data_IF_141395980874
#
_entry.id   IF_141395980874
#
_cell.length_a   1.000
_cell.length_b   1.000
_cell.length_c   1.000
_cell.angle_alpha   90.00
_cell.angle_beta   90.00
_cell.angle_gamma   90.00
#
_symmetry.space_group_name_H-M   'P 1'
#
loop_
_entity.id
_entity.type
_entity.pdbx_description
1 polymer ?
#
# COMPACT_ATOMS: atom_id res chain seq x y z
N UNK A 1 -6.28 -7.25 -20.52
CA UNK A 1 -5.74 -8.57 -20.41
C UNK A 1 -4.49 -8.43 -20.76
N UNK A 2 -4.13 -7.88 -21.27
CA UNK A 2 -2.41 -7.33 -21.66
C UNK A 2 -1.63 -7.20 -20.48
N UNK A 3 -2.16 -5.70 -19.26
CA UNK A 3 -1.16 -6.06 -18.44
C UNK A 3 -1.24 -7.24 -17.38
N UNK A 4 -2.22 -7.93 -17.10
CA UNK A 4 -2.45 -9.29 -16.43
C UNK A 4 -1.43 -10.14 -17.06
N UNK A 5 -1.51 -10.64 -18.34
CA UNK A 5 -0.40 -11.53 -19.26
C UNK A 5 1.27 -10.81 -19.39
N UNK A 6 1.53 -9.54 -19.20
CA UNK A 6 2.09 -8.35 -19.28
C UNK A 6 3.17 -9.35 -17.57
N UNK A 7 2.42 -9.07 -16.70
CA UNK A 7 2.63 -9.46 -15.00
C UNK A 7 3.11 -10.56 -14.95
N UNK A 8 2.46 -11.67 -15.44
CA UNK A 8 2.90 -13.00 -15.61
C UNK A 8 4.28 -13.51 -16.80
N UNK A 9 4.13 -12.84 -17.77
CA UNK A 9 5.32 -13.35 -19.05
C UNK A 9 6.55 -12.68 -18.32
N UNK A 10 6.60 -11.29 -17.35
CA UNK A 10 7.74 -10.67 -16.92
C UNK A 10 8.35 -11.93 -16.03
N UNK A 11 7.28 -12.50 -15.78
CA UNK A 11 7.62 -13.21 -14.14
C UNK A 11 8.73 -14.42 -14.76
N UNK A 12 8.59 -15.14 -15.74
CA UNK A 12 9.46 -16.28 -16.46
C UNK A 12 11.08 -16.11 -16.41
N UNK A 13 11.27 -14.90 -17.00
CA UNK A 13 12.39 -14.08 -17.18
C UNK A 13 12.97 -13.71 -16.20
N UNK A 14 12.90 -12.91 -15.54
CA UNK A 14 13.47 -12.07 -14.20
C UNK A 14 13.23 -13.55 -13.22
N UNK A 15 12.52 -13.68 -12.74
CA UNK A 15 12.55 -14.71 -11.20
C UNK A 15 12.41 -16.48 -11.77
N UNK A 16 13.41 -16.92 -12.93
CA UNK A 16 13.98 -17.99 -13.14
C UNK A 16 15.48 -18.27 -12.38
N UNK A 17 16.11 -16.91 -12.42
CA UNK A 17 17.23 -16.77 -11.97
C UNK A 17 17.08 -16.14 -9.94
N UNK A 18 15.60 -15.57 -9.52
CA UNK A 18 15.91 -15.68 -8.72
C UNK A 18 14.52 -16.33 -8.18
N UNK A 19 15.20 -16.96 -7.07
CA UNK A 19 14.52 -17.56 -6.44
C UNK A 19 13.89 -17.53 -4.87
N UNK A 20 12.73 -16.35 -5.02
CA UNK A 20 12.03 -15.96 -3.98
C UNK A 20 10.43 -16.52 -3.96
N UNK A 21 9.90 -16.65 -2.85
CA UNK A 21 8.59 -16.69 -3.05
C UNK A 21 7.52 -15.32 -4.05
N UNK A 22 6.78 -15.83 -4.64
CA UNK A 22 5.61 -14.57 -5.11
C UNK A 22 4.45 -15.40 -4.57
N UNK A 23 4.05 -14.03 -4.17
CA UNK A 23 2.29 -13.82 -4.24
C UNK A 23 1.32 -13.12 -5.22
N UNK A 24 0.97 -13.54 -5.90
CA UNK A 24 0.07 -12.95 -7.12
C UNK A 24 -1.06 -12.01 -6.27
N UNK A 25 -1.45 -10.56 -6.55
CA UNK A 25 -2.93 -10.37 -6.15
C UNK A 25 -3.67 -9.48 -7.08
N UNK A 26 -4.44 -9.23 -6.88
CA UNK A 26 -5.34 -8.56 -7.78
C UNK A 26 -5.97 -8.97 -9.37
N UNK A 27 -6.19 -8.30 -10.36
CA UNK A 27 -6.68 -9.19 -11.62
C UNK A 27 -5.21 -10.51 -12.02
N UNK A 28 -4.07 -10.60 -11.12
CA UNK A 28 -3.35 -10.92 -11.45
C UNK A 28 -3.34 -12.95 -10.86
N UNK A 29 -4.31 -12.49 -9.77
CA UNK A 29 -4.56 -13.72 -8.52
C UNK A 29 -6.42 -14.89 -9.65
N UNK A 30 -5.79 -15.58 -9.55
CA UNK A 30 -7.00 -16.37 -9.89
C UNK A 30 -8.48 -15.90 -9.48
N UNK A 31 -8.13 -15.72 -7.65
CA UNK A 31 -9.69 -15.24 -7.37
C UNK A 31 -9.76 -14.05 -6.93
N UNK A 32 -8.74 -13.04 -7.77
CA UNK A 32 -8.80 -11.40 -7.39
C UNK A 32 -8.29 -11.12 -6.07
N UNK A 33 -7.40 -11.83 -5.43
CA UNK A 33 -7.13 -11.72 -4.21
C UNK A 33 -6.52 -10.20 -3.76
N UNK A 34 -7.19 -9.51 -2.37
CA UNK A 34 -6.36 -8.03 -2.62
C UNK A 34 -5.06 -8.15 -1.94
N UNK A 35 -4.08 -7.01 -1.96
CA UNK A 35 -3.02 -6.85 -1.59
C UNK A 35 -2.81 -7.19 -0.08
N UNK A 36 -4.08 -6.21 0.51
CA UNK A 36 -3.51 -6.20 2.16
C UNK A 36 -4.67 -7.23 2.44
N UNK A 37 -5.13 -8.00 2.18
CA UNK A 37 -5.57 -9.99 2.87
C UNK A 37 -4.22 -9.97 2.93
N UNK A 38 -3.41 -10.03 1.84
CA UNK A 38 -2.25 -11.15 1.51
C UNK A 38 -1.43 -10.85 2.58
N UNK A 39 -1.36 -9.19 2.79
CA UNK A 39 -0.02 -8.81 3.85
C UNK A 39 -1.04 -8.98 5.07
N UNK A 40 -1.85 -9.22 5.73
CA UNK A 40 -2.22 -9.77 6.60
C UNK A 40 -1.89 -10.98 7.33
N UNK A 41 -2.68 -12.02 6.56
CA UNK A 41 -1.92 -13.30 6.17
C UNK A 41 -0.54 -13.35 6.55
N UNK A 42 0.42 -12.65 6.12
CA UNK A 42 1.51 -12.81 5.94
C UNK A 42 2.00 -12.23 7.57
N UNK A 43 1.54 -11.34 8.26
CA UNK A 43 1.79 -10.80 9.50
C UNK A 43 2.08 -9.44 9.23
N UNK A 44 2.33 -9.26 8.29
CA UNK A 44 2.88 -7.94 7.62
C UNK A 44 2.45 -6.73 8.50
N UNK A 45 1.48 -6.30 8.80
CA UNK A 45 0.86 -5.56 10.45
C UNK A 45 1.09 -5.77 11.48
N UNK A 46 1.54 -7.29 11.99
CA UNK A 46 2.01 -6.96 13.22
C UNK A 46 3.35 -6.61 13.66
N UNK A 47 3.39 -5.86 14.51
CA UNK A 47 4.69 -5.40 14.59
C UNK A 47 5.78 -6.14 15.64
N UNK A 48 6.90 -6.16 15.23
CA UNK A 48 7.95 -7.71 15.28
C UNK A 48 9.14 -6.90 16.44
N UNK A 49 8.37 -5.66 16.97
CA UNK A 49 9.46 -4.81 17.99
C UNK A 49 8.26 -3.89 18.72
N UNK A 50 8.91 -3.50 19.90
CA UNK A 50 8.61 -2.62 21.49
C UNK A 50 7.94 -1.64 20.62
N UNK A 51 6.98 -0.87 21.19
CA UNK A 51 6.22 0.26 20.68
C UNK A 51 5.43 0.81 19.48
N UNK A 52 5.23 -0.37 18.73
CA UNK A 52 4.90 -0.06 17.18
C UNK A 52 5.66 -0.11 16.35
N UNK A 53 6.90 -0.40 16.35
CA UNK A 53 8.32 -0.16 15.36
C UNK A 53 8.30 -1.58 14.35
N UNK A 54 8.73 -1.66 13.69
CA UNK A 54 9.62 -2.66 12.82
C UNK A 54 10.88 -2.83 12.74
N UNK A 55 11.67 -4.14 13.12
CA UNK A 55 13.15 -4.46 13.37
C UNK A 55 13.21 -5.58 12.55
N UNK A 56 13.63 -5.28 10.93
CA UNK A 56 13.98 -6.11 9.81
C UNK A 56 12.72 -7.45 10.18
N UNK A 57 13.89 -8.45 9.77
CA UNK A 57 12.87 -9.29 9.45
C UNK A 57 12.62 -10.19 10.76
N UNK A 58 11.38 -10.61 10.70
CA UNK A 58 10.68 -11.59 11.64
C UNK A 58 9.49 -13.10 11.05
N UNK A 59 9.92 -12.98 10.10
CA UNK A 59 9.07 -14.09 9.02
C UNK A 59 9.86 -15.81 9.57
N UNK A 60 8.87 -16.13 9.89
CA UNK A 60 9.56 -17.56 9.66
C UNK A 60 9.88 -18.02 8.03
N UNK A 61 11.49 -18.90 8.31
CA UNK A 61 12.32 -19.03 6.71
C UNK A 61 11.00 -20.06 5.97
N UNK A 62 9.78 -20.70 6.65
CA UNK A 62 9.11 -21.31 5.91
C UNK A 62 7.90 -20.86 6.13
N UNK A 63 7.43 -19.89 4.82
CA UNK A 63 5.73 -19.33 4.78
C UNK A 63 4.82 -20.32 5.34
N UNK A 64 3.67 -19.62 6.02
CA UNK A 64 2.49 -20.36 6.51
C UNK A 64 1.61 -20.69 5.34
N UNK A 65 1.63 -19.60 4.53
CA UNK A 65 0.87 -19.79 2.87
C UNK A 65 1.45 -20.29 1.87
N UNK A 66 1.44 -20.89 0.97
CA UNK A 66 2.04 -21.26 -0.03
C UNK A 66 1.99 -20.08 -1.38
N UNK A 67 2.85 -19.92 -1.33
CA UNK A 67 3.58 -19.02 -2.70
C UNK A 67 3.13 -19.35 -3.51
N UNK A 68 2.21 -18.52 -5.12
CA UNK A 68 1.96 -18.40 -6.69
C UNK A 68 2.94 -19.10 -7.02
N UNK A 69 4.00 -18.73 -6.92
CA UNK A 69 5.15 -18.67 -8.01
C UNK A 69 6.31 -18.89 -7.12
N UNK A 70 7.22 -19.84 -7.11
CA UNK A 70 8.79 -19.93 -6.34
C UNK A 70 8.77 -21.06 -5.24
N UNK A 71 9.77 -21.16 -4.18
CA UNK A 71 9.80 -21.64 -3.04
C UNK A 71 9.18 -21.07 -2.09
N UNK A 72 8.37 -22.10 -1.15
CA UNK A 72 8.42 -21.43 0.21
C UNK A 72 9.02 -21.37 1.38
N UNK A 73 10.35 -21.32 1.20
CA UNK A 73 11.35 -20.74 1.54
C UNK A 73 11.72 -19.50 1.37
N UNK A 74 12.73 -18.56 2.35
CA UNK A 74 11.92 -17.16 2.30
C UNK A 74 13.63 -16.87 2.85
N UNK A 75 14.36 -16.51 1.81
CA UNK A 75 15.93 -16.20 1.95
C UNK A 75 15.64 -14.46 2.58
N UNK A 76 16.39 -14.70 4.16
CA UNK A 76 15.80 -13.39 4.78
C UNK A 76 16.19 -11.87 4.28
N UNK A 77 17.56 -12.14 3.31
CA UNK A 77 17.69 -11.05 2.50
C UNK A 77 17.15 -10.69 1.40
N UNK A 78 16.72 -11.29 0.86
CA UNK A 78 15.51 -11.61 -0.49
C UNK A 78 14.25 -10.97 0.08
N UNK A 79 13.20 -11.75 1.49
CA UNK A 79 12.29 -11.56 1.39
C UNK A 79 11.02 -12.12 0.02
N UNK A 80 9.95 -12.01 0.48
CA UNK A 80 9.16 -12.13 -0.05
C UNK A 80 8.88 -10.92 -1.22
N UNK A 81 7.94 -11.23 -2.52
CA UNK A 81 7.22 -10.47 -3.26
C UNK A 81 6.03 -10.62 -3.71
N UNK A 82 5.26 -9.47 -3.75
CA UNK A 82 4.07 -9.54 -4.65
C UNK A 82 3.29 -8.81 -5.90
N UNK A 83 3.25 -9.73 -6.94
CA UNK A 83 2.92 -9.07 -8.29
C UNK A 83 1.58 -8.92 -8.56
N UNK A 84 0.96 -7.83 -9.03
CA UNK A 84 -0.49 -7.71 -9.41
C UNK A 84 -0.74 -6.93 -10.75
N UNK A 85 -1.63 -7.15 -10.97
CA UNK A 85 -2.08 -6.20 -11.47
C UNK A 85 -3.21 -5.03 -11.60
N UNK A 86 -3.88 -4.11 -11.56
CA UNK A 86 -4.90 -3.12 -11.22
C UNK A 86 -4.95 -1.83 -12.05
N UNK A 87 -5.98 -1.38 -11.77
CA UNK A 87 -6.15 0.24 -12.23
C UNK A 87 -5.43 1.14 -11.52
N UNK A 88 -5.37 1.82 -11.65
CA UNK A 88 -4.86 3.29 -11.19
C UNK A 88 -4.69 3.54 -9.56
N UNK A 89 -3.57 3.54 -8.25
CA UNK A 89 -4.00 3.78 -6.93
C UNK A 89 -3.60 5.62 -6.84
N UNK A 90 -3.99 5.94 -6.19
CA UNK A 90 -3.69 6.93 -6.04
C UNK A 90 -3.35 7.03 -4.10
N UNK A 91 -2.16 7.58 -4.17
CA UNK A 91 -1.71 7.74 -2.55
C UNK A 91 -2.00 9.34 -1.95
N UNK A 92 -3.01 9.39 -0.65
CA UNK A 92 -3.35 10.59 -0.47
C UNK A 92 -3.08 10.57 0.88
N UNK A 93 -1.53 11.30 1.72
CA UNK A 93 -1.46 11.35 3.01
C UNK A 93 -2.13 12.67 3.56
N UNK A 94 -2.91 12.56 4.79
CA UNK A 94 -3.30 13.48 5.75
C UNK A 94 -2.88 13.59 7.15
N UNK A 95 -2.10 14.56 7.52
CA UNK A 95 -1.30 15.29 9.03
C UNK A 95 -2.10 15.26 10.02
N UNK A 96 -1.89 14.59 10.64
CA UNK A 96 -2.69 15.18 11.97
C UNK A 96 -2.02 15.49 13.18
N UNK A 97 -2.09 17.11 13.74
CA UNK A 97 -1.00 17.52 14.65
C UNK A 97 -1.45 16.62 15.87
N UNK A 98 -0.88 15.38 16.35
CA UNK A 98 -0.85 14.67 17.47
C UNK A 98 -0.23 13.89 17.26
N UNK A 99 0.46 13.37 18.57
CA UNK A 99 1.15 12.10 18.87
C UNK A 99 0.46 10.62 18.51
N UNK A 100 -0.59 10.94 19.59
CA UNK A 100 -1.54 9.70 20.07
C UNK A 100 -1.99 9.05 19.06
N UNK A 101 -0.85 8.06 18.82
CA UNK A 101 -1.21 7.42 17.41
C UNK A 101 -2.42 6.07 17.94
N UNK A 102 -2.46 5.75 19.22
CA UNK A 102 -4.37 5.39 19.18
C UNK A 102 -5.10 6.01 18.57
N UNK A 103 -5.08 7.08 19.05
CA UNK A 103 -5.99 8.07 18.19
C UNK A 103 -6.03 7.94 16.57
N UNK A 104 -4.52 8.03 16.21
CA UNK A 104 -4.82 8.00 14.86
C UNK A 104 -5.15 6.55 13.87
N UNK A 105 -4.99 5.88 14.82
CA UNK A 105 -5.62 4.27 14.87
C UNK A 105 -6.67 4.35 14.42
N UNK A 106 -7.18 4.52 15.41
CA UNK A 106 -8.97 4.53 15.83
C UNK A 106 -9.69 5.36 14.35
N UNK A 107 -9.00 6.57 13.66
CA UNK A 107 -9.50 7.31 12.75
C UNK A 107 -8.84 6.73 11.67
N UNK A 108 -7.95 6.67 11.19
CA UNK A 108 -7.46 5.31 10.20
C UNK A 108 -8.74 4.55 10.02
N UNK A 109 -8.78 3.57 11.19
CA UNK A 109 -9.95 2.33 10.90
C UNK A 109 -11.14 3.00 10.06
N UNK A 110 -11.66 3.74 10.87
CA UNK A 110 -13.52 4.83 10.74
C UNK A 110 -13.40 5.24 9.09
N UNK A 111 -12.05 5.38 8.46
CA UNK A 111 -11.90 5.94 7.44
C UNK A 111 -11.55 4.80 6.20
N UNK A 112 -11.09 4.04 6.46
CA UNK A 112 -10.88 2.75 5.81
C UNK A 112 -11.94 1.72 5.51
N UNK A 113 -12.24 1.13 4.32
CA UNK A 113 -13.75 0.28 3.82
C UNK A 113 -13.66 -0.65 4.69
N UNK A 114 -12.19 -1.37 5.44
CA UNK A 114 -11.99 -2.46 5.78
C UNK A 114 -12.90 -2.28 7.70
N UNK A 115 -12.87 -0.94 7.73
CA UNK A 115 -13.47 -0.60 9.20
C UNK A 115 -15.16 -0.08 9.27
N UNK A 116 -15.61 -0.01 7.56
CA UNK A 116 -17.02 0.61 7.82
C UNK A 116 -16.64 1.89 7.08
N UNK A 117 -15.62 2.21 6.48
CA UNK A 117 -15.43 3.99 6.26
C UNK A 117 -15.85 3.96 4.91
N UNK A 118 -14.82 4.97 3.67
CA UNK A 118 -15.14 5.20 2.32
C UNK A 118 -15.21 4.12 1.77
N UNK A 119 -15.60 3.38 0.89
CA UNK A 119 -15.45 2.23 0.20
C UNK A 119 -14.00 2.99 -0.82
N UNK A 120 -13.79 1.51 -0.83
CA UNK A 120 -12.10 1.05 -1.97
C UNK A 120 -10.94 1.78 -1.82
N UNK A 121 -11.10 2.83 0.31
CA UNK A 121 -10.40 3.32 0.61
C UNK A 121 -9.64 2.41 1.66
N UNK A 122 -8.26 2.28 1.19
CA UNK A 122 -7.46 1.08 2.67
C UNK A 122 -6.58 2.58 3.28
N UNK A 123 -6.12 2.47 4.71
CA UNK A 123 -5.53 3.48 5.54
C UNK A 123 -4.39 2.87 6.24
N UNK A 124 -3.66 3.80 6.50
CA UNK A 124 -2.68 3.39 7.82
C UNK A 124 -2.45 4.44 8.65
N UNK A 125 -2.15 4.29 10.05
CA UNK A 125 -1.65 5.75 10.70
C UNK A 125 -0.35 5.22 10.87
N UNK A 126 0.42 6.16 10.64
CA UNK A 126 1.96 6.49 10.85
C UNK A 126 2.55 7.34 11.62
N UNK A 127 3.09 7.39 12.23
CA UNK A 127 3.88 8.54 13.13
C UNK A 127 4.51 9.18 11.49
N UNK A 128 4.62 10.45 11.66
CA UNK A 128 4.70 12.00 11.01
C UNK A 128 5.74 12.74 11.60
N UNK A 129 7.13 12.73 11.61
CA UNK A 129 8.22 13.54 12.12
C UNK A 129 8.17 13.36 13.93
N UNK A 130 8.04 14.12 14.73
CA UNK A 130 8.75 14.51 15.87
C UNK A 130 6.86 14.12 16.72
N UNK A 131 6.63 15.62 16.13
CA UNK A 131 5.51 15.73 16.98
C UNK A 131 4.21 15.46 16.52
N UNK A 132 4.72 14.72 15.07
CA UNK A 132 2.69 14.68 14.65
C UNK A 132 2.39 12.97 13.42
N UNK A 133 1.66 12.78 13.45
CA UNK A 133 0.78 11.53 12.73
C UNK A 133 0.27 12.03 11.48
N UNK A 134 -0.26 10.16 10.91
CA UNK A 134 -0.37 11.20 9.11
C UNK A 134 -1.64 9.75 9.34
N UNK A 135 -2.45 9.82 8.59
CA UNK A 135 -3.33 8.84 8.05
C UNK A 135 -2.71 8.88 6.24
N UNK A 136 -2.14 7.50 6.46
CA UNK A 136 -1.43 6.95 5.10
C UNK A 136 -3.16 6.49 4.14
N UNK A 137 -3.33 7.17 3.11
CA UNK A 137 -4.59 6.72 2.30
C UNK A 137 -4.25 6.35 0.75
N UNK A 138 -4.65 5.05 0.73
CA UNK A 138 -4.48 4.32 -0.72
C UNK A 138 -6.19 4.38 -1.07
N UNK A 139 -5.88 4.95 -2.25
CA UNK A 139 -7.38 5.37 -2.92
C UNK A 139 -6.97 4.24 -3.66
N UNK A 140 -8.02 2.97 -4.37
CA UNK A 140 -7.71 2.36 -4.69
C UNK A 140 -9.16 2.42 -6.23
N UNK A 141 -9.97 3.26 -5.67
CA UNK A 141 -10.46 3.51 -7.48
C UNK A 141 -10.89 5.42 -7.28
N UNK A 142 -9.50 5.75 -7.47
CA UNK A 142 -9.84 7.14 -7.41
C UNK A 142 -10.42 8.12 -7.73
N UNK A 143 -11.21 7.71 -9.28
CA UNK A 143 -12.50 8.30 -9.59
C UNK A 143 -13.43 7.84 -9.04
N UNK A 144 -13.57 7.09 -8.24
CA UNK A 144 -14.75 6.74 -7.18
C UNK A 144 -14.96 7.62 -6.01
N UNK A 145 -13.80 7.82 -5.50
CA UNK A 145 -13.29 8.46 -3.99
C UNK A 145 -11.96 8.83 -4.00
N UNK A 146 -12.06 10.42 -4.52
CA UNK A 146 -11.11 11.38 -4.33
C UNK A 146 -10.60 11.74 -2.85
N UNK A 147 -9.40 12.38 -2.74
CA UNK A 147 -8.59 13.05 -2.00
C UNK A 147 -9.46 14.19 -1.37
N UNK A 148 -10.25 15.01 -1.94
CA UNK A 148 -11.13 15.53 -1.46
C UNK A 148 -11.98 14.90 -0.26
N UNK A 149 -12.46 13.98 -0.60
CA UNK A 149 -13.38 13.34 0.44
C UNK A 149 -12.87 12.42 1.50
N UNK A 150 -11.72 11.91 0.76
CA UNK A 150 -10.50 11.77 1.92
C UNK A 150 -10.08 12.41 3.30
N UNK A 151 -9.93 13.88 2.19
CA UNK A 151 -9.74 14.94 3.57
C UNK A 151 -10.70 15.58 4.40
N UNK A 152 -12.10 15.53 3.87
CA UNK A 152 -12.86 15.71 4.66
C UNK A 152 -13.72 15.07 5.62
N UNK A 153 -13.66 13.72 5.75
CA UNK A 153 -13.70 12.11 6.32
C UNK A 153 -12.56 12.76 7.43
N UNK A 154 -11.20 12.14 7.39
CA UNK A 154 -10.30 12.76 8.27
C UNK A 154 -10.63 13.53 9.04
N UNK A 155 -11.07 14.68 8.35
CA UNK A 155 -11.14 15.94 9.41
C UNK A 155 -12.11 15.94 10.20
N UNK A 156 -13.62 15.26 9.85
CA UNK A 156 -14.82 15.02 10.23
C UNK A 156 -14.31 14.50 11.63
N UNK A 157 -13.68 13.33 11.36
CA UNK A 157 -12.91 12.02 12.47
C UNK A 157 -12.23 12.73 14.09
N UNK A 158 -11.41 13.22 12.94
CA UNK A 158 -10.57 14.05 13.93
C UNK A 158 -10.79 14.98 14.96
N UNK A 159 -11.80 15.85 14.64
CA UNK A 159 -12.88 16.88 15.20
C UNK A 159 -13.43 16.47 16.48
N UNK A 160 -13.83 15.20 16.26
CA UNK A 160 -14.62 14.79 17.16
C UNK A 160 -13.54 13.96 18.60
N UNK A 161 -12.20 13.80 18.37
CA UNK A 161 -10.98 13.51 18.69
C UNK A 161 -10.41 14.72 19.05
N UNK A 162 -11.18 16.02 19.07
CA UNK A 162 -10.69 17.27 19.24
C UNK A 162 -9.49 17.43 18.53
N UNK A 163 -8.55 16.65 17.56
CA UNK A 163 -7.01 16.91 17.31
C UNK A 163 -7.28 17.45 15.58
N UNK A 164 -6.52 18.64 15.41
CA UNK A 164 -6.09 19.32 14.25
C UNK A 164 -5.60 18.66 13.39
N UNK A 165 -5.88 18.81 12.03
CA UNK A 165 -5.32 18.34 10.76
C UNK A 165 -5.39 18.99 9.88
N UNK A 166 -4.20 18.89 9.41
CA UNK A 166 -3.25 19.56 8.20
C UNK A 166 -3.95 19.18 6.56
N UNK A 167 -3.63 20.05 5.82
CA UNK A 167 -4.69 19.71 4.63
C UNK A 167 -2.98 18.82 3.77
N UNK A 168 -3.99 17.51 3.43
CA UNK A 168 -3.43 16.50 2.89
C UNK A 168 -2.67 16.77 1.38
N UNK A 169 -1.61 15.47 1.38
CA UNK A 169 -1.14 15.58 0.11
C UNK A 169 -1.11 14.22 -0.79
N UNK A 170 -0.51 14.67 -2.02
CA UNK A 170 -0.38 13.29 -2.56
C UNK A 170 1.23 12.16 -2.75
N UNK A 171 1.62 11.07 -2.13
CA UNK A 171 2.71 11.28 -2.08
C UNK A 171 3.34 10.44 -3.30
N UNK A 172 2.82 10.13 -4.44
CA UNK A 172 3.09 10.07 -5.82
C UNK A 172 2.43 10.92 -6.88
N UNK A 173 3.21 10.66 -8.35
CA UNK A 173 3.13 11.15 -9.57
C UNK A 173 1.50 11.47 -10.11
N UNK A 174 0.82 12.16 -10.34
CA UNK A 174 -0.19 11.88 -11.03
C UNK A 174 -0.12 10.85 -12.16
N UNK A 175 -1.52 10.45 -13.35
CA UNK A 175 -1.36 9.39 -14.13
C UNK A 175 -0.70 10.53 -15.46
N UNK A 176 -0.86 12.03 -15.35
CA UNK A 176 -0.34 12.70 -16.73
C UNK A 176 1.19 13.14 -16.25
N UNK A 177 1.14 13.26 -14.84
CA UNK A 177 3.15 13.79 -14.79
C UNK A 177 3.78 12.28 -14.94
N UNK A 178 3.49 11.16 -14.81
CA UNK A 178 3.58 9.56 -15.45
C UNK A 178 3.56 10.16 -17.03
N UNK A 179 3.20 10.01 -17.62
CA UNK A 179 2.83 10.03 -19.04
C UNK A 179 3.70 11.24 -19.68
N UNK A 180 3.59 12.48 -19.10
CA UNK A 180 4.39 13.50 -19.45
C UNK A 180 6.00 13.21 -19.36
N UNK A 181 6.16 12.45 -18.44
CA UNK A 181 7.90 12.03 -18.05
C UNK A 181 8.51 11.01 -18.76
N UNK A 182 7.66 9.79 -19.18
CA UNK A 182 7.45 8.68 -19.93
C UNK A 182 7.46 9.55 -21.37
N UNK A 183 6.91 10.63 -21.91
CA UNK A 183 7.40 10.79 -23.14
C UNK A 183 8.41 12.04 -23.48
N UNK A 184 8.89 12.53 -22.06
CA UNK A 184 10.29 13.11 -22.34
C UNK A 184 11.42 12.03 -22.34
N UNK A 185 11.35 11.25 -21.29
CA UNK A 185 12.54 10.10 -21.32
C UNK A 185 12.42 9.35 -23.12
N UNK A 186 11.18 9.18 -23.75
CA UNK A 186 11.60 8.75 -24.96
C UNK A 186 11.94 9.31 -26.32
N UNK A 187 11.74 10.81 -25.85
CA UNK A 187 12.18 11.86 -26.71
C UNK A 187 13.83 12.19 -26.43
N UNK A 188 13.97 12.41 -25.12
CA UNK A 188 15.49 12.35 -25.02
C UNK A 188 16.65 11.25 -25.57
N UNK A 189 16.09 9.99 -25.82
CA UNK A 189 16.85 8.98 -25.93
C UNK A 189 16.61 8.97 -27.64
N UNK A 190 15.76 9.93 -28.41
CA UNK A 190 15.64 10.04 -30.02
C UNK A 190 16.67 11.14 -30.41
N UNK A 191 17.12 12.00 -29.50
CA UNK A 191 18.24 13.17 -29.81
C UNK A 191 19.51 12.98 -29.31
#
# INVERSE_FOLDING_TARGET
MRCVEDCIVFMPPVFGYIAVPVFLYAAAHPTGKALDTIRRELGYYRPNSMDNQWAGWSMSKILPEMPDVGPNHVSPARGITMIGARPWVALYNVPIMSTDVPAAKRIARMVSARGGGLPTVQTLALVHGEDSTEIACMLLEPNQIGADRVQTRVETLAAQEGLNVEKGYFTDFSPEMVVEKYKNLISARRS
#
